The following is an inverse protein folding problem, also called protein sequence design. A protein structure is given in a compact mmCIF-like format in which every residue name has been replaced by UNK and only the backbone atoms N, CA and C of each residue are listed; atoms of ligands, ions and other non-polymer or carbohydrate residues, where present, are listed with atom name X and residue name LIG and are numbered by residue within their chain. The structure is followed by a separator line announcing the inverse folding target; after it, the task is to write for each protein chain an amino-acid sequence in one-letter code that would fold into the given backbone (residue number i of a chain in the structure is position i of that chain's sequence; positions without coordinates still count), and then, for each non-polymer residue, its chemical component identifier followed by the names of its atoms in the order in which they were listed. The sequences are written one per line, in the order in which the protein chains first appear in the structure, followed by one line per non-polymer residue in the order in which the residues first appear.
data_IF_619956200685
#
_entry.id   IF_619956200685
#
_cell.length_a   1.000
_cell.length_b   1.000
_cell.length_c   1.000
_cell.angle_alpha   90.00
_cell.angle_beta   90.00
_cell.angle_gamma   90.00
#
_symmetry.space_group_name_H-M   'P 1'
#
loop_
_entity.id
_entity.type
_entity.pdbx_description
1 polymer ?
#
# COMPACT_ATOMS: atom_id res chain seq x y z
N UNK A 1 -9.61 -39.14 -27.07
CA UNK A 1 -9.03 -38.74 -25.35
C UNK A 1 -7.87 -38.21 -25.54
N UNK A 2 -8.08 -36.89 -25.15
CA UNK A 2 -6.69 -35.97 -24.65
C UNK A 2 -6.60 -36.48 -23.22
N UNK A 3 -5.85 -37.03 -22.26
CA UNK A 3 -5.04 -36.76 -21.04
C UNK A 3 -4.87 -35.34 -20.82
N UNK A 4 -5.77 -34.83 -20.45
CA UNK A 4 -5.07 -33.16 -19.82
C UNK A 4 -4.40 -33.33 -18.64
N UNK A 5 -3.05 -33.64 -18.33
CA UNK A 5 -2.04 -33.55 -17.66
C UNK A 5 -2.34 -32.60 -16.63
N UNK A 6 -2.77 -32.74 -15.80
CA UNK A 6 -2.80 -31.83 -14.34
C UNK A 6 -1.66 -31.84 -14.03
N UNK A 7 -0.55 -31.40 -13.82
CA UNK A 7 0.25 -31.22 -13.13
C UNK A 7 -0.16 -30.93 -11.76
N UNK A 8 -0.25 -31.71 -10.67
CA UNK A 8 -0.59 -31.54 -9.70
C UNK A 8 0.65 -30.91 -8.55
N UNK A 9 0.48 -29.64 -8.69
CA UNK A 9 0.88 -28.67 -8.32
C UNK A 9 0.40 -28.52 -6.62
N UNK A 10 1.54 -29.63 -5.75
CA UNK A 10 0.60 -29.78 -4.59
C UNK A 10 0.25 -28.85 -3.68
N UNK A 11 -0.40 -27.77 -3.68
CA UNK A 11 -0.81 -26.87 -3.19
C UNK A 11 -1.42 -27.30 -1.38
N UNK A 12 -0.18 -27.13 -0.52
CA UNK A 12 -0.38 -26.98 0.61
C UNK A 12 -1.64 -26.44 1.30
N UNK A 13 -2.95 -26.64 0.87
CA UNK A 13 -3.76 -25.98 1.04
C UNK A 13 -3.72 -25.83 2.56
N UNK A 14 -3.17 -24.73 2.93
CA UNK A 14 -3.34 -23.81 4.10
C UNK A 14 -4.31 -22.95 4.23
N UNK A 15 -5.56 -23.33 4.28
CA UNK A 15 -6.94 -22.39 4.74
C UNK A 15 -6.73 -21.67 5.72
N UNK A 16 -6.05 -20.64 6.16
CA UNK A 16 -6.37 -19.87 7.11
C UNK A 16 -7.37 -20.03 7.83
N UNK A 17 -7.76 -21.22 8.68
CA UNK A 17 -9.26 -21.15 9.60
C UNK A 17 -9.37 -19.92 10.02
N UNK A 18 -10.06 -19.36 9.57
CA UNK A 18 -10.64 -18.05 10.24
C UNK A 18 -11.63 -18.39 10.62
N UNK A 19 -10.86 -18.90 12.25
CA UNK A 19 -11.57 -18.76 13.84
C UNK A 19 -12.76 -17.32 14.13
N UNK A 20 -13.61 -17.73 13.48
CA UNK A 20 -15.04 -16.32 14.12
C UNK A 20 -14.51 -16.23 15.45
N UNK A 21 -13.79 -15.52 16.39
CA UNK A 21 -14.28 -15.59 17.70
C UNK A 21 -15.01 -14.42 18.20
N UNK A 22 -16.29 -14.68 18.91
CA UNK A 22 -17.03 -13.60 19.07
C UNK A 22 -16.45 -12.82 20.21
N UNK A 23 -15.72 -12.40 20.28
CA UNK A 23 -15.02 -10.95 21.48
C UNK A 23 -16.22 -10.18 21.78
N UNK A 24 -15.78 -9.71 22.85
CA UNK A 24 -16.80 -8.77 23.55
C UNK A 24 -16.36 -6.96 22.74
N UNK A 25 -16.89 -6.10 22.83
CA UNK A 25 -16.25 -4.34 22.33
C UNK A 25 -15.13 -4.44 22.69
N UNK A 26 -14.91 -3.97 23.95
CA UNK A 26 -12.85 -3.83 24.46
C UNK A 26 -11.84 -4.94 23.96
N UNK A 27 -12.47 -5.98 24.26
CA UNK A 27 -11.10 -7.04 23.44
C UNK A 27 -11.27 -6.44 21.73
N UNK A 28 -12.06 -6.70 21.33
CA UNK A 28 -11.87 -6.46 20.07
C UNK A 28 -10.97 -5.39 19.40
N UNK A 29 -11.61 -4.35 20.08
CA UNK A 29 -10.40 -3.07 19.76
C UNK A 29 -8.88 -3.07 19.83
N UNK A 30 -8.93 -4.01 21.33
CA UNK A 30 -7.42 -4.11 21.44
C UNK A 30 -6.88 -5.34 20.36
N UNK A 31 -7.64 -6.21 20.28
CA UNK A 31 -7.10 -7.33 18.44
C UNK A 31 -6.73 -6.47 17.45
N UNK A 32 -7.95 -5.33 17.14
CA UNK A 32 -7.55 -4.29 16.16
C UNK A 32 -6.29 -3.58 15.78
N UNK A 33 -5.76 -2.68 17.33
CA UNK A 33 -5.08 -1.85 17.63
C UNK A 33 -3.57 -3.03 16.97
N UNK A 34 -3.53 -3.98 17.55
CA UNK A 34 -2.66 -5.06 17.31
C UNK A 34 -2.53 -5.49 15.93
N UNK A 35 -3.54 -5.98 15.52
CA UNK A 35 -3.31 -6.25 13.88
C UNK A 35 -3.11 -4.89 13.08
N UNK A 36 -3.51 -3.87 13.38
CA UNK A 36 -3.10 -2.61 12.80
C UNK A 36 -1.66 -2.49 12.68
N UNK A 37 -1.03 -2.77 13.86
CA UNK A 37 0.54 -2.26 14.73
C UNK A 37 1.50 -3.33 13.79
N UNK A 38 0.98 -4.60 13.60
CA UNK A 38 1.20 -5.66 12.92
C UNK A 38 1.23 -5.58 11.22
N UNK A 39 0.52 -5.24 10.80
CA UNK A 39 0.06 -4.69 9.71
C UNK A 39 1.19 -4.06 8.94
N UNK A 40 1.11 -3.02 9.56
CA UNK A 40 1.80 -1.61 10.00
C UNK A 40 3.11 -1.99 9.64
N UNK A 41 3.92 -2.80 10.28
CA UNK A 41 5.05 -3.55 10.40
C UNK A 41 5.55 -4.25 9.49
N UNK A 42 4.15 -5.35 9.20
CA UNK A 42 5.24 -5.63 7.95
C UNK A 42 4.73 -4.92 6.03
N UNK A 43 4.25 -4.08 6.22
CA UNK A 43 4.01 -3.25 5.26
C UNK A 43 5.52 -1.96 5.25
N UNK A 44 6.28 -1.70 6.25
CA UNK A 44 7.20 -0.57 6.70
C UNK A 44 8.75 -2.01 6.35
N UNK A 45 8.51 -3.55 6.14
CA UNK A 45 9.49 -4.37 6.36
C UNK A 45 9.23 -4.71 4.42
N UNK A 46 7.95 -4.75 3.88
CA UNK A 46 8.07 -5.23 2.61
C UNK A 46 9.09 -3.47 2.12
N UNK A 47 8.27 -2.44 2.56
CA UNK A 47 9.13 -1.18 1.45
C UNK A 47 10.44 -1.74 1.63
N UNK A 48 11.31 -1.84 2.98
CA UNK A 48 12.47 -1.88 3.18
C UNK A 48 13.11 -3.43 2.33
N UNK A 49 12.51 -4.25 1.90
CA UNK A 49 12.88 -5.22 0.76
C UNK A 49 12.76 -4.95 -0.48
N UNK A 50 11.52 -3.73 -1.18
CA UNK A 50 11.86 -2.98 -2.31
C UNK A 50 12.51 -2.22 -2.83
N UNK A 51 13.06 -1.14 -1.55
CA UNK A 51 14.35 -0.57 -1.44
C UNK A 51 15.56 -0.91 -1.28
N UNK A 52 15.73 -2.49 -0.78
CA UNK A 52 16.98 -3.06 -0.87
C UNK A 52 16.77 -4.05 -2.11
N UNK A 53 16.02 -3.61 -3.47
CA UNK A 53 15.53 -4.29 -4.53
C UNK A 53 15.69 -5.99 -4.20
N UNK A 54 15.19 -6.39 -3.48
CA UNK A 54 15.41 -7.72 -3.44
C UNK A 54 13.86 -8.49 -3.75
N UNK A 55 13.08 -7.27 -4.20
CA UNK A 55 11.79 -7.68 -4.84
C UNK A 55 11.42 -6.72 -6.16
N UNK A 56 11.10 -7.44 -7.08
CA UNK A 56 10.21 -6.44 -8.28
C UNK A 56 10.11 -5.51 -8.09
N UNK A 57 10.17 -4.05 -8.34
CA UNK A 57 8.89 -3.00 -8.53
C UNK A 57 8.12 -3.44 -9.42
N UNK A 58 7.79 -4.12 -10.50
CA UNK A 58 7.06 -4.19 -11.37
C UNK A 58 5.87 -5.24 -10.81
N UNK A 59 6.53 -6.48 -10.39
CA UNK A 59 5.46 -7.12 -9.60
C UNK A 59 4.75 -6.80 -8.30
N UNK A 60 5.62 -5.94 -7.11
CA UNK A 60 5.12 -5.18 -6.35
C UNK A 60 4.15 -4.25 -6.04
N UNK A 61 4.37 -3.33 -7.15
CA UNK A 61 2.87 -2.49 -7.18
C UNK A 61 1.83 -2.86 -8.01
N UNK A 62 0.49 -2.67 -7.30
CA UNK A 62 -0.52 -2.86 -7.71
C UNK A 62 -1.52 -1.41 -8.12
N UNK A 63 -1.20 -1.07 -9.23
CA UNK A 63 -2.19 -0.25 -9.85
C UNK A 63 -3.57 -0.01 -9.32
N UNK A 64 -4.72 1.20 -10.39
CA UNK A 64 -5.58 1.44 -9.86
C UNK A 64 -6.49 0.28 -10.36
N UNK A 65 -6.11 -0.17 -11.74
CA UNK A 65 -6.89 -1.02 -12.13
C UNK A 65 -7.09 -2.61 -11.15
N UNK A 66 -5.57 -2.90 -10.87
CA UNK A 66 -5.54 -4.07 -9.51
C UNK A 66 -6.20 -3.82 -8.64
N UNK A 67 -6.09 -2.55 -7.61
CA UNK A 67 -6.97 -2.52 -6.52
C UNK A 67 -8.77 -2.33 -6.96
N UNK A 68 -9.21 -1.93 -7.89
CA UNK A 68 -10.66 -2.02 -8.17
C UNK A 68 -11.35 -3.58 -8.89
N UNK A 69 -10.04 -4.21 -9.27
CA UNK A 69 -10.25 -5.64 -9.48
C UNK A 69 -10.36 -6.70 -7.93
N UNK A 70 -9.34 -6.24 -7.25
CA UNK A 70 -9.63 -6.60 -5.69
C UNK A 70 -10.27 -6.06 -4.84
N UNK A 71 -10.53 -4.77 -4.79
CA UNK A 71 -12.26 -4.91 -4.51
C UNK A 71 -13.26 -5.04 -4.81
N UNK A 72 -13.10 -5.57 -5.78
CA UNK A 72 -14.58 -6.46 -6.63
C UNK A 72 -14.15 -8.09 -6.28
N UNK A 73 -13.39 -8.59 -5.72
CA UNK A 73 -12.90 -9.81 -5.32
C UNK A 73 -13.50 -9.84 -4.21
N UNK A 74 -13.18 -9.16 -2.98
CA UNK A 74 -13.24 -9.03 -1.58
C UNK A 74 -14.59 -8.41 -1.40
N UNK A 75 -15.70 -7.79 -2.19
CA UNK A 75 -16.43 -7.34 -2.13
C UNK A 75 -17.72 -8.36 -1.91
N UNK A 76 -17.37 -9.76 -3.15
CA UNK A 76 -17.56 -10.80 -3.45
C UNK A 76 -17.68 -12.13 -2.31
N UNK A 77 -16.53 -11.88 -1.72
CA UNK A 77 -16.05 -11.80 -0.51
C UNK A 77 -16.74 -12.08 1.05
N UNK A 78 -17.55 -11.38 0.77
CA UNK A 78 -18.18 -10.33 2.00
C UNK A 78 -17.95 -8.91 2.56
N UNK A 79 -18.55 -8.79 3.35
CA UNK A 79 -18.31 -7.05 4.14
C UNK A 79 -17.20 -6.79 5.08
N UNK A 80 -16.68 -8.51 5.76
CA UNK A 80 -15.85 -8.47 6.36
C UNK A 80 -14.33 -8.39 5.59
N UNK A 81 -14.81 -9.17 4.44
CA UNK A 81 -13.14 -8.88 3.71
C UNK A 81 -13.18 -7.43 3.17
N UNK A 82 -14.40 -7.22 2.84
CA UNK A 82 -14.27 -6.17 2.29
C UNK A 82 -13.55 -5.09 2.86
N UNK A 83 -14.05 -4.85 4.56
CA UNK A 83 -13.41 -3.96 5.27
C UNK A 83 -12.16 -3.88 5.93
N UNK A 84 -11.73 -5.43 5.58
CA UNK A 84 -10.25 -5.20 6.16
C UNK A 84 -9.43 -5.28 5.21
N UNK A 85 -9.53 -5.15 3.94
CA UNK A 85 -9.45 -5.03 2.62
C UNK A 85 -9.11 -3.20 2.77
N UNK A 86 -10.36 -2.43 2.77
CA UNK A 86 -10.69 -1.09 3.27
C UNK A 86 -9.17 -0.72 4.15
N UNK A 87 -8.75 -1.43 5.37
CA UNK A 87 -7.96 -0.98 6.60
C UNK A 87 -6.92 -1.42 5.77
N UNK A 88 -6.55 -2.11 5.11
CA UNK A 88 -5.32 -2.72 4.52
C UNK A 88 -4.71 -0.95 3.71
N UNK A 89 -5.90 -0.74 2.94
CA UNK A 89 -5.06 0.47 2.41
C UNK A 89 -5.02 1.48 2.47
N UNK A 90 -5.97 2.10 3.74
CA UNK A 90 -5.83 3.09 4.61
C UNK A 90 -4.61 2.86 5.32
N UNK A 91 -4.02 2.13 5.81
CA UNK A 91 -2.91 1.82 6.38
C UNK A 91 -1.81 1.99 5.03
N UNK A 92 -1.87 1.31 4.20
CA UNK A 92 -0.94 1.67 3.09
C UNK A 92 -0.69 2.82 2.33
N UNK A 93 -2.18 4.09 2.80
CA UNK A 93 -2.32 5.13 1.91
C UNK A 93 -1.53 6.07 3.49
N UNK A 94 -2.04 5.54 4.80
CA UNK A 94 -0.91 6.51 5.63
C UNK A 94 0.21 6.61 5.54
N UNK A 95 0.88 5.45 5.25
CA UNK A 95 2.29 5.09 5.18
C UNK A 95 3.17 5.45 3.90
N UNK A 96 2.73 5.87 2.42
CA UNK A 96 2.94 6.30 1.85
C UNK A 96 3.07 7.78 2.17
N UNK A 97 1.75 8.32 2.85
CA UNK A 97 1.79 9.76 2.57
C UNK A 97 2.90 10.39 3.36
N UNK A 98 3.38 9.52 4.86
CA UNK A 98 4.72 9.44 5.90
C UNK A 98 5.95 9.58 5.13
N UNK A 99 6.21 9.10 3.44
CA UNK A 99 7.26 9.52 3.25
C UNK A 99 7.99 10.68 2.84
N UNK A 100 9.03 10.53 3.01
CA UNK A 100 9.49 12.02 2.79
C UNK A 100 9.65 12.53 0.99
N UNK A 101 8.95 12.30 0.02
CA UNK A 101 8.18 12.92 -0.95
C UNK A 101 7.66 14.21 -0.93
N UNK A 102 8.19 15.10 -1.69
CA UNK A 102 7.31 16.17 -1.69
C UNK A 102 6.42 16.20 -2.56
N UNK A 103 5.28 17.11 -1.98
CA UNK A 103 3.46 16.97 -2.31
C UNK A 103 3.21 15.69 -1.30
N UNK A 104 3.73 15.05 -0.71
CA UNK A 104 3.11 14.71 0.43
C UNK A 104 2.72 14.88 1.66
N UNK A 105 2.30 14.46 3.04
CA UNK A 105 2.27 14.87 3.87
C UNK A 105 3.98 14.67 5.05
N UNK A 106 4.76 13.81 4.34
CA UNK A 106 5.95 13.46 5.29
C UNK A 106 7.47 14.61 4.30
N UNK A 107 6.70 15.14 3.25
CA UNK A 107 7.41 15.72 2.98
C UNK A 107 7.30 17.49 3.32
N UNK A 108 5.90 17.63 4.02
CA UNK A 108 5.87 19.01 4.75
C UNK A 108 6.24 18.94 6.02
N UNK A 109 6.44 17.84 6.57
CA UNK A 109 6.91 17.75 7.65
C UNK A 109 8.55 17.84 7.47
N UNK A 110 9.10 17.53 6.61
CA UNK A 110 11.20 18.00 6.16
C UNK A 110 11.13 19.28 6.38
N UNK A 111 9.77 20.29 5.17
CA UNK A 111 10.24 21.17 5.44
C UNK A 111 9.84 22.18 6.47
N UNK A 112 8.80 21.95 7.70
CA UNK A 112 8.87 22.00 8.94
C UNK A 112 10.12 21.74 9.71
N UNK A 113 10.49 20.80 9.75
CA UNK A 113 11.82 20.36 10.44
C UNK A 113 13.13 21.01 9.76
N UNK A 114 13.02 21.37 8.34
CA UNK A 114 13.83 22.67 8.13
C UNK A 114 13.75 23.97 9.27
N UNK A 115 12.76 24.21 8.66
CA UNK A 115 12.42 25.89 9.38
C UNK A 115 12.54 25.40 10.55
N UNK A 116 12.45 24.77 11.64
CA UNK A 116 12.92 24.37 13.21
C UNK A 116 14.00 24.32 13.51
N UNK A 117 14.99 23.72 12.57
CA UNK A 117 16.19 23.70 12.54
C UNK A 117 17.06 25.49 12.09
N UNK A 118 16.46 25.55 11.20
CA UNK A 118 17.28 26.87 10.49
C UNK A 118 16.53 28.03 11.41
N UNK A 119 15.50 28.35 12.23
CA UNK A 119 14.66 29.49 12.88
C UNK A 119 14.34 30.04 11.94
N UNK A 120 14.33 29.92 10.83
CA UNK A 120 14.23 30.57 9.54
C UNK A 120 12.69 30.31 8.88
N UNK A 121 11.73 30.65 8.27
CA UNK A 121 10.91 30.38 7.18
C UNK A 121 11.55 30.41 5.96
N UNK A 122 11.38 29.02 5.67
CA UNK A 122 11.55 28.47 3.81
C UNK A 122 10.69 29.69 2.97
N UNK A 123 10.96 30.25 2.01
CA UNK A 123 10.65 31.23 1.86
C UNK A 123 9.45 30.64 0.53
N UNK A 124 8.51 31.16 0.32
CA UNK A 124 6.89 30.92 -0.31
C UNK A 124 7.53 30.17 -1.97
N UNK A 125 8.41 30.45 -2.64
CA UNK A 125 8.75 30.34 -3.57
C UNK A 125 9.58 29.29 -3.61
N UNK A 126 10.03 28.61 -2.75
CA UNK A 126 10.76 27.34 -2.57
C UNK A 126 9.65 26.43 -2.62
N UNK A 127 9.12 26.92 -1.06
CA UNK A 127 7.74 25.67 -1.02
C UNK A 127 6.68 25.12 -2.03
N UNK A 128 6.79 26.39 -3.17
CA UNK A 128 5.75 25.84 -4.56
C UNK A 128 6.81 25.26 -5.42
N UNK A 129 8.26 25.36 -5.22
CA UNK A 129 9.11 24.73 -6.30
C UNK A 129 9.25 23.12 -6.07
N UNK A 130 9.66 22.89 -4.17
CA UNK A 130 9.25 21.88 -3.92
C UNK A 130 7.84 21.00 -3.84
N UNK A 131 7.21 21.66 -4.30
CA UNK A 131 5.50 21.31 -4.32
C UNK A 131 5.40 20.59 -6.01
N UNK A 132 5.95 21.21 -6.80
CA UNK A 132 5.70 21.12 -8.44
C UNK A 132 6.69 19.92 -8.22
N UNK A 133 7.90 20.31 -7.85
CA UNK A 133 9.01 18.74 -8.18
C UNK A 133 7.90 17.13 -7.75
N UNK A 134 7.45 17.34 -6.45
CA UNK A 134 6.74 16.52 -6.09
C UNK A 134 5.72 15.80 -7.02
N UNK A 135 4.72 16.80 -7.10
CA UNK A 135 3.16 16.58 -8.05
C UNK A 135 4.01 15.94 -9.39
N UNK A 136 5.06 16.68 -10.21
CA UNK A 136 5.67 16.02 -11.60
C UNK A 136 6.32 14.52 -11.21
N UNK A 137 6.63 14.42 -10.20
CA UNK A 137 7.11 12.80 -9.75
C UNK A 137 5.76 12.01 -9.39
N UNK A 138 5.26 12.24 -8.54
CA UNK A 138 3.77 11.63 -9.00
C UNK A 138 2.93 11.16 -10.14
N UNK A 139 3.42 12.24 -10.64
CA UNK A 139 2.31 12.25 -12.01
C UNK A 139 2.63 10.90 -13.11
N UNK A 140 4.24 11.16 -12.75
CA UNK A 140 5.35 10.28 -13.79
C UNK A 140 5.11 8.87 -13.15
N UNK A 141 5.17 8.63 -11.46
CA UNK A 141 4.75 7.41 -11.39
C UNK A 141 3.42 6.55 -11.57
N UNK A 142 2.16 7.90 -11.68
CA UNK A 142 1.40 7.21 -12.05
C UNK A 142 0.32 6.89 -13.31
N UNK A 143 1.44 7.71 -14.46
CA UNK A 143 1.57 6.99 -15.76
C UNK A 143 2.13 5.88 -16.00
N UNK A 144 3.58 6.01 -15.17
CA UNK A 144 4.22 4.35 -15.31
C UNK A 144 3.04 3.29 -14.94
N UNK A 145 2.75 3.47 -13.73
CA UNK A 145 2.16 2.55 -12.98
C UNK A 145 0.41 1.94 -13.73
N UNK A 146 0.02 3.32 -14.28
CA UNK A 146 -1.12 2.90 -15.61
C UNK A 146 -1.01 1.90 -16.47
N UNK A 147 0.60 2.27 -17.23
CA UNK A 147 1.03 1.52 -18.34
C UNK A 147 1.21 0.17 -17.79
N UNK A 148 2.13 0.41 -16.69
CA UNK A 148 2.15 -1.16 -16.15
C UNK A 148 0.61 -2.51 -15.81
N UNK A 149 -0.25 -1.68 -15.26
CA UNK A 149 -1.48 -2.20 -15.31
C UNK A 149 -2.19 -2.77 -16.74
N UNK A 150 -2.04 -1.50 -17.29
CA UNK A 150 -2.34 -2.18 -18.64
C UNK A 150 -1.94 -3.26 -19.73
N UNK A 151 -0.43 -3.15 -19.67
CA UNK A 151 0.04 -4.11 -20.20
C UNK A 151 -0.18 -5.54 -19.22
N UNK A 152 -0.05 -5.96 -18.11
CA UNK A 152 -0.15 -6.48 -17.42
C UNK A 152 -1.71 -7.37 -17.70
N UNK A 153 -2.76 -6.92 -18.46
CA UNK A 153 -4.22 -6.82 -18.91
C UNK A 153 -4.37 -7.68 -20.17
N UNK A 154 -3.50 -7.48 -21.00
CA UNK A 154 -3.07 -7.31 -22.67
C UNK A 154 -2.54 -8.76 -22.77
N UNK A 155 -1.27 -8.86 -21.79
CA UNK A 155 -0.28 -9.90 -21.67
C UNK A 155 -0.44 -11.41 -21.15
#
# INVERSE_FOLDING_TARGET
PKEDTFREVGLIGIEPLMQHKDVGFFPAMGYGFKSTANLTGMMLRSFGMLFSGKVSVKEGLGGPIRIAQMTGETAKAGLTSLLGFAALLSINLGLINLFPIPALDGGHLILLGAEAIMRKPVSTKAKLIFQQIGMAIIFALMIFVFFNDIMRIVS
#
